data_IF_636577440885
#
_entry.id   IF_636577440885
#
_cell.length_a   1.000
_cell.length_b   1.000
_cell.length_c   1.000
_cell.angle_alpha   90.00
_cell.angle_beta   90.00
_cell.angle_gamma   90.00
#
_symmetry.space_group_name_H-M   'P 1'
#
loop_
_entity.id
_entity.type
_entity.pdbx_description
1 polymer ?
#
# COMPACT_ATOMS: atom_id res chain seq x y z
N UNK A 1 2.91 -10.30 10.29
CA UNK A 1 3.74 -9.24 9.41
C UNK A 1 2.45 -8.65 8.77
N UNK A 2 3.21 -7.60 8.58
CA UNK A 2 2.51 -6.30 8.44
C UNK A 2 1.65 -6.59 7.00
N UNK A 3 0.35 -6.78 6.55
CA UNK A 3 -0.39 -7.19 5.65
C UNK A 3 -0.92 -6.27 4.48
N UNK A 4 -1.34 -4.92 5.52
CA UNK A 4 -1.64 -3.59 5.05
C UNK A 4 -1.43 -2.62 5.78
N UNK A 5 -1.49 -1.42 5.22
CA UNK A 5 -0.84 -0.06 5.84
C UNK A 5 -2.07 1.12 5.36
N UNK A 6 -2.14 2.16 6.32
CA UNK A 6 -2.97 3.22 5.88
C UNK A 6 -1.91 4.23 5.44
N UNK A 7 -1.94 5.05 4.18
CA UNK A 7 -0.80 5.95 4.27
C UNK A 7 -1.38 7.37 4.27
N UNK A 8 -0.72 8.04 4.90
CA UNK A 8 -1.33 9.55 5.13
C UNK A 8 -2.10 10.51 3.54
N UNK A 9 -3.27 10.76 4.06
CA UNK A 9 -4.14 11.27 2.93
C UNK A 9 -3.36 13.04 2.83
N UNK A 10 -2.99 13.60 3.77
CA UNK A 10 -2.28 14.64 3.99
C UNK A 10 -1.30 14.69 3.77
N UNK A 11 -0.51 14.45 1.99
CA UNK A 11 0.30 14.46 1.31
C UNK A 11 1.12 16.00 1.39
N UNK A 12 0.09 16.79 0.84
CA UNK A 12 0.62 17.96 0.65
C UNK A 12 1.89 18.50 2.29
N UNK A 13 0.64 18.70 3.25
CA UNK A 13 1.38 18.39 4.68
C UNK A 13 2.58 17.52 4.56
N UNK A 14 2.67 16.69 4.10
CA UNK A 14 3.59 15.77 4.55
C UNK A 14 4.93 16.46 3.93
N UNK A 15 4.84 16.68 2.58
CA UNK A 15 5.72 17.55 1.43
C UNK A 15 6.46 18.83 2.14
N UNK A 16 5.38 19.97 2.75
CA UNK A 16 5.86 21.23 2.92
C UNK A 16 6.36 20.26 4.86
N UNK A 17 6.08 19.49 5.69
CA UNK A 17 6.35 19.57 6.84
C UNK A 17 7.83 19.00 6.95
N UNK A 18 8.57 18.18 5.69
CA UNK A 18 9.74 17.66 5.43
C UNK A 18 10.77 18.45 4.46
N UNK A 19 10.15 19.46 4.25
CA UNK A 19 10.43 20.05 2.65
C UNK A 19 11.27 18.89 1.84
N UNK A 20 10.01 18.44 1.48
CA UNK A 20 10.33 17.02 0.38
C UNK A 20 10.08 17.89 -1.18
N UNK A 21 10.54 17.22 -1.86
CA UNK A 21 10.00 17.14 -3.56
C UNK A 21 8.99 16.08 -4.16
N UNK A 22 8.35 16.32 -5.04
CA UNK A 22 7.62 15.22 -5.87
C UNK A 22 8.63 14.91 -6.98
N UNK A 23 8.99 13.58 -7.37
CA UNK A 23 9.36 13.08 -8.19
C UNK A 23 8.11 13.16 -9.45
N UNK A 24 7.95 14.04 -9.53
CA UNK A 24 7.20 14.04 -11.03
C UNK A 24 7.20 13.41 -11.89
N UNK A 25 8.80 13.30 -12.58
CA UNK A 25 9.21 11.96 -13.66
C UNK A 25 9.05 11.09 -13.71
N UNK A 26 8.98 10.43 -12.32
CA UNK A 26 8.39 9.13 -11.79
C UNK A 26 6.90 8.66 -11.80
N UNK A 27 6.21 9.71 -11.27
CA UNK A 27 4.79 9.75 -11.09
C UNK A 27 4.11 9.64 -12.89
N UNK A 28 4.54 10.81 -13.55
CA UNK A 28 4.20 10.86 -14.95
C UNK A 28 4.75 9.43 -15.25
N UNK A 29 5.52 8.39 -15.19
CA UNK A 29 6.10 7.18 -16.17
C UNK A 29 4.85 6.47 -15.10
N UNK A 30 4.65 6.29 -13.46
CA UNK A 30 3.80 5.34 -13.46
C UNK A 30 2.11 5.78 -13.83
N UNK A 31 2.12 6.71 -14.19
CA UNK A 31 0.53 6.93 -14.69
C UNK A 31 0.17 6.71 -16.01
N UNK A 32 1.38 6.85 -16.79
CA UNK A 32 1.47 6.40 -18.43
C UNK A 32 1.35 5.00 -18.35
N UNK A 33 2.13 3.86 -17.07
CA UNK A 33 1.94 2.66 -17.57
C UNK A 33 0.23 2.03 -16.45
N UNK A 34 -0.21 3.16 -15.90
CA UNK A 34 -1.52 3.12 -15.73
C UNK A 34 -2.77 3.18 -16.60
N UNK A 35 -2.23 3.93 -17.47
CA UNK A 35 -2.88 3.92 -18.83
C UNK A 35 -2.81 2.78 -19.46
N UNK A 36 -1.78 2.25 -19.93
CA UNK A 36 -1.44 1.20 -21.12
C UNK A 36 -1.40 -0.42 -20.03
N UNK A 37 -1.18 -0.27 -18.86
CA UNK A 37 -1.96 -1.70 -18.18
C UNK A 37 -2.76 -1.64 -17.25
N UNK A 38 -3.80 -2.23 -17.23
CA UNK A 38 -5.38 -2.05 -16.31
C UNK A 38 -4.89 -2.43 -15.13
N UNK A 39 -3.25 -3.32 -14.60
CA UNK A 39 -3.65 -4.10 -13.67
C UNK A 39 -2.56 -2.89 -12.51
N UNK A 40 -2.12 -1.82 -12.86
CA UNK A 40 -1.38 -1.22 -11.85
C UNK A 40 -2.20 -0.72 -10.25
N UNK A 41 -1.93 -0.95 -9.50
CA UNK A 41 -2.60 -0.85 -8.10
C UNK A 41 -1.85 0.64 -7.48
N UNK A 42 -3.15 1.65 -7.99
CA UNK A 42 -2.63 3.08 -7.02
C UNK A 42 -3.87 2.98 -6.21
N UNK A 43 -3.30 3.61 -4.63
CA UNK A 43 -4.58 4.03 -4.15
C UNK A 43 -5.37 5.54 -4.48
N UNK A 44 -6.68 5.35 -4.27
CA UNK A 44 -6.87 6.96 -4.70
C UNK A 44 -6.32 8.16 -3.99
N UNK A 45 -5.40 7.94 -2.32
CA UNK A 45 -5.18 8.95 -2.21
C UNK A 45 -3.94 9.48 -2.91
N UNK A 46 -3.36 8.54 -3.49
CA UNK A 46 -1.98 9.06 -4.49
C UNK A 46 -2.72 9.63 -5.69
N UNK A 47 -3.80 9.60 -5.99
CA UNK A 47 -4.85 10.19 -7.49
C UNK A 47 -5.14 11.95 -6.95
N UNK A 48 -5.13 11.56 -5.59
CA UNK A 48 -5.99 13.11 -4.79
C UNK A 48 -4.80 13.76 -4.77
N UNK A 49 -3.60 13.88 -4.93
CA UNK A 49 -2.01 14.96 -4.75
C UNK A 49 -2.35 15.28 -5.79
N UNK A 50 -2.63 15.06 -7.24
CA UNK A 50 -2.56 15.54 -8.77
C UNK A 50 -4.49 16.20 -8.50
N UNK A 51 -5.10 16.37 -7.64
CA UNK A 51 -6.75 16.42 -7.95
C UNK A 51 -7.11 18.20 -8.98
N UNK A 52 -5.42 18.99 -8.18
CA UNK A 52 -5.48 20.48 -8.31
C UNK A 52 -4.04 20.52 -8.79
N UNK A 53 -3.75 20.65 -10.11
CA UNK A 53 -2.39 20.41 -10.64
C UNK A 53 -2.35 22.13 -10.84
N UNK A 54 -1.07 22.08 -10.42
CA UNK A 54 0.03 23.28 -10.77
C UNK A 54 1.14 23.29 -11.91
N UNK A 55 1.55 22.71 -12.20
CA UNK A 55 2.43 22.15 -13.08
C UNK A 55 2.04 21.70 -14.55
N UNK A 56 3.05 21.50 -15.49
CA UNK A 56 2.77 21.04 -17.19
C UNK A 56 2.38 19.48 -16.53
N UNK A 57 3.66 19.17 -15.97
CA UNK A 57 3.66 17.53 -15.65
C UNK A 57 2.58 17.53 -14.79
N UNK A 58 2.15 17.80 -13.49
CA UNK A 58 0.99 17.83 -12.98
C UNK A 58 -0.32 17.77 -13.80
N UNK A 59 -0.71 18.60 -14.45
CA UNK A 59 -1.48 18.30 -15.71
C UNK A 59 -1.14 17.23 -16.52
N UNK A 60 -0.45 16.48 -17.16
CA UNK A 60 -0.24 15.18 -17.27
C UNK A 60 -0.63 14.37 -16.83
N UNK A 61 -0.32 14.38 -15.47
CA UNK A 61 -0.58 13.16 -14.33
C UNK A 61 -1.90 12.72 -14.12
N UNK A 62 -2.68 14.44 -14.09
CA UNK A 62 -4.03 15.12 -13.99
C UNK A 62 -4.68 13.96 -14.94
N UNK A 63 -4.28 14.42 -16.03
CA UNK A 63 -4.95 13.86 -17.32
C UNK A 63 -4.45 12.08 -17.56
N UNK A 64 -4.12 11.30 -17.40
CA UNK A 64 -3.48 10.00 -17.44
C UNK A 64 -4.42 9.92 -16.14
N UNK A 65 -4.93 10.21 -15.06
CA UNK A 65 -5.63 9.82 -14.53
C UNK A 65 -7.81 9.94 -14.73
N UNK A 66 -7.46 11.10 -15.00
CA UNK A 66 -8.84 11.48 -15.62
C UNK A 66 -9.36 10.38 -16.92
N UNK A 67 -8.16 9.69 -17.78
CA UNK A 67 -8.47 8.89 -18.89
C UNK A 67 -8.58 7.57 -18.52
N UNK A 68 -7.78 7.13 -17.45
CA UNK A 68 -7.90 5.91 -16.74
C UNK A 68 -9.48 5.58 -15.90
N UNK A 69 -10.12 6.69 -15.03
CA UNK A 69 -11.04 6.78 -14.40
C UNK A 69 -12.12 6.71 -15.57
N UNK A 70 -11.95 7.46 -16.35
CA UNK A 70 -13.17 7.85 -17.58
C UNK A 70 -13.30 5.81 -18.42
N UNK A 71 -12.25 5.38 -18.55
CA UNK A 71 -12.54 4.03 -18.84
C UNK A 71 -12.88 2.92 -17.92
N UNK A 72 -12.70 3.21 -16.87
CA UNK A 72 -12.74 1.90 -15.64
C UNK A 72 -14.29 2.32 -15.02
N UNK A 73 -14.91 3.68 -15.60
CA UNK A 73 -16.14 4.05 -15.07
C UNK A 73 -17.32 3.14 -16.11
N UNK A 74 -16.92 3.40 -17.45
CA UNK A 74 -17.27 2.73 -18.96
C UNK A 74 -17.01 1.02 -18.69
N UNK A 75 -16.24 0.33 -17.87
CA UNK A 75 -16.20 -0.94 -17.54
C UNK A 75 -16.94 -1.30 -16.47
N UNK A 76 -16.90 -0.59 -15.45
CA UNK A 76 -17.51 -1.31 -14.24
C UNK A 76 -19.31 -1.07 -14.55
N UNK A 77 -19.53 -0.19 -15.41
CA UNK A 77 -21.31 -0.03 -16.09
C UNK A 77 -21.48 -1.15 -16.62
N UNK A 78 -20.32 -1.63 -17.70
CA UNK A 78 -20.47 -2.72 -18.41
C UNK A 78 -20.44 -4.00 -17.71
N UNK A 79 -19.96 -4.29 -16.34
CA UNK A 79 -19.85 -4.94 -15.27
C UNK A 79 -21.40 -5.46 -14.62
N UNK A 80 -22.07 -4.08 -14.15
CA UNK A 80 -23.61 -3.65 -13.62
C UNK A 80 -24.07 -4.70 -14.76
N UNK A 81 -24.32 -3.88 -15.59
CA UNK A 81 -24.94 -4.19 -16.74
C UNK A 81 -25.43 -5.99 -16.93
N UNK A 82 -23.80 -6.55 -17.17
CA UNK A 82 -23.79 -7.98 -17.51
C UNK A 82 -24.38 -8.80 -15.86
N UNK A 83 -23.54 -8.63 -14.65
CA UNK A 83 -24.28 -9.18 -13.59
C UNK A 83 -25.59 -8.91 -12.93
N UNK A 84 -26.47 -7.98 -13.27
CA UNK A 84 -27.75 -7.52 -13.06
C UNK A 84 -28.53 -8.09 -13.83
N UNK A 85 -28.27 -8.63 -14.68
CA UNK A 85 -28.82 -9.51 -15.74
C UNK A 85 -28.80 -10.93 -15.42
N UNK A 86 -27.18 -11.43 -15.15
CA UNK A 86 -27.17 -12.46 -14.28
C UNK A 86 -28.05 -12.73 -13.32
N UNK A 87 -28.06 -11.83 -12.44
CA UNK A 87 -29.38 -11.62 -11.43
C UNK A 87 -30.60 -11.85 -11.58
N UNK A 88 -31.28 -11.35 -12.60
CA UNK A 88 -32.59 -11.82 -12.52
C UNK A 88 -32.86 -13.20 -13.55
N UNK A 89 -31.41 -13.68 -14.12
CA UNK A 89 -31.62 -14.40 -14.82
C UNK A 89 -31.89 -15.47 -13.23
N UNK A 90 -30.74 -16.00 -12.53
CA UNK A 90 -31.33 -16.83 -11.72
C UNK A 90 -32.01 -16.24 -10.51
N UNK A 91 -32.75 -15.32 -10.26
CA UNK A 91 -33.75 -14.80 -9.79
C UNK A 91 -35.29 -15.64 -10.45
N UNK A 92 -35.30 -15.38 -11.82
CA UNK A 92 -36.35 -15.85 -12.52
C UNK A 92 -36.28 -17.99 -12.43
N UNK A 93 -35.05 -18.68 -12.31
CA UNK A 93 -34.85 -19.23 -12.02
C UNK A 93 -34.97 -20.40 -10.72
N UNK A 94 -34.55 -19.74 -9.98
CA UNK A 94 -35.13 -19.77 -8.38
C UNK A 94 -36.99 -19.67 -8.21
N UNK A 95 -37.40 -19.20 -9.35
CA UNK A 95 -39.10 -18.74 -9.00
C UNK A 95 -39.74 -20.14 -9.62
N UNK A 96 -38.75 -20.69 -10.20
CA UNK A 96 -39.45 -21.87 -11.00
C UNK A 96 -39.28 -23.08 -10.19
N UNK A 97 -37.68 -23.54 -10.01
CA UNK A 97 -37.07 -23.96 -9.03
C UNK A 97 -35.56 -24.09 -8.46
N UNK A 98 -35.56 -24.46 -6.77
CA UNK A 98 -34.45 -23.73 -6.20
C UNK A 98 -33.72 -24.84 -6.56
N UNK A 99 -32.58 -24.06 -7.09
CA UNK A 99 -31.63 -25.30 -7.36
C UNK A 99 -30.10 -24.24 -7.00
N UNK A 100 -28.84 -25.38 -6.66
CA UNK A 100 -27.51 -24.90 -6.03
C UNK A 100 -26.56 -23.88 -6.96
N UNK A 101 -26.76 -24.09 -8.16
CA UNK A 101 -26.33 -22.94 -9.68
C UNK A 101 -27.01 -21.85 -9.44
N UNK A 102 -28.15 -21.49 -9.83
CA UNK A 102 -29.16 -20.59 -9.55
C UNK A 102 -28.88 -19.42 -8.14
N UNK A 103 -28.87 -20.44 -7.01
CA UNK A 103 -28.76 -19.67 -5.59
C UNK A 103 -27.05 -18.95 -5.62
N UNK A 104 -26.09 -19.99 -6.48
CA UNK A 104 -24.79 -19.02 -6.27
C UNK A 104 -24.88 -18.37 -7.08
N UNK A 105 -25.50 -18.40 -8.46
CA UNK A 105 -25.22 -17.49 -9.18
C UNK A 105 -25.90 -16.22 -8.96
N UNK A 106 -26.56 -16.00 -7.67
CA UNK A 106 -27.66 -14.94 -7.27
C UNK A 106 -26.25 -13.94 -6.38
N UNK A 107 -25.91 -14.82 -5.56
CA UNK A 107 -25.22 -14.86 -4.92
C UNK A 107 -23.85 -13.86 -5.26
N UNK A 108 -23.31 -14.18 -6.18
CA UNK A 108 -21.58 -14.00 -7.10
C UNK A 108 -22.15 -12.62 -7.64
N UNK A 109 -23.11 -12.65 -8.52
CA UNK A 109 -24.25 -11.57 -9.37
C UNK A 109 -24.38 -10.19 -8.29
N UNK A 110 -25.01 -10.47 -7.23
CA UNK A 110 -25.14 -9.35 -5.87
C UNK A 110 -23.93 -8.68 -5.40
N UNK A 111 -22.66 -9.87 -5.16
CA UNK A 111 -21.70 -9.14 -4.40
C UNK A 111 -20.82 -8.57 -5.45
N UNK A 112 -21.02 -8.83 -6.62
CA UNK A 112 -20.40 -8.02 -7.73
C UNK A 112 -20.83 -6.90 -8.29
N UNK A 113 -22.27 -6.98 -8.39
CA UNK A 113 -23.07 -5.36 -8.50
C UNK A 113 -22.68 -4.24 -7.67
N UNK A 114 -22.82 -4.93 -6.13
CA UNK A 114 -22.52 -3.79 -4.82
C UNK A 114 -20.79 -3.33 -4.95
N UNK A 115 -19.94 -4.25 -5.18
CA UNK A 115 -18.68 -3.82 -5.78
C UNK A 115 -18.45 -3.13 -6.76
N UNK A 116 -19.38 -2.97 -7.89
CA UNK A 116 -18.93 -1.99 -8.98
C UNK A 116 -19.88 -0.84 -8.37
N UNK A 117 -20.72 -1.01 -8.26
CA UNK A 117 -21.43 0.22 -7.57
C UNK A 117 -20.35 1.07 -6.15
N UNK A 118 -20.11 0.58 -5.47
CA UNK A 118 -18.97 1.07 -4.83
C UNK A 118 -17.92 1.23 -5.41
N UNK A 119 -17.57 1.07 -6.31
CA UNK A 119 -16.43 1.49 -6.86
C UNK A 119 -16.61 3.00 -7.82
N UNK A 120 -17.93 2.98 -8.73
CA UNK A 120 -18.11 3.39 -9.09
C UNK A 120 -18.77 5.06 -8.16
N UNK A 121 -19.12 4.72 -6.81
CA UNK A 121 -19.43 5.96 -6.44
C UNK A 121 -18.12 6.71 -5.73
N UNK A 122 -17.56 5.47 -5.78
CA UNK A 122 -15.64 5.86 -5.10
C UNK A 122 -15.52 7.12 -6.38
N UNK A 123 -15.20 6.48 -7.28
CA UNK A 123 -14.54 7.57 -8.51
C UNK A 123 -15.26 8.83 -8.70
N UNK A 124 -16.60 8.62 -8.30
CA UNK A 124 -17.54 10.23 -8.55
C UNK A 124 -17.58 10.88 -7.20
N UNK A 125 -16.54 10.31 -5.93
CA UNK A 125 -16.77 11.52 -4.23
C UNK A 125 -14.92 12.07 -4.81
N UNK A 126 -15.36 13.23 -4.47
CA UNK A 126 -14.31 14.12 -3.95
C UNK A 126 -13.98 13.93 -2.40
N UNK A 127 -14.41 13.73 -1.70
CA UNK A 127 -14.10 12.94 -0.37
C UNK A 127 -13.40 11.34 -0.50
N UNK A 128 -11.85 11.71 0.26
CA UNK A 128 -11.61 10.62 0.16
C UNK A 128 -11.60 9.56 2.11
N UNK A 129 -11.92 8.49 1.65
CA UNK A 129 -12.16 7.61 2.99
C UNK A 129 -10.78 6.58 3.47
N UNK A 130 -11.12 6.14 4.63
CA UNK A 130 -9.65 5.70 5.10
C UNK A 130 -9.43 4.27 4.07
N UNK A 131 -10.45 3.61 3.78
CA UNK A 131 -9.71 2.70 2.44
C UNK A 131 -9.37 3.07 1.48
N UNK A 132 -9.54 4.47 0.67
CA UNK A 132 -9.24 5.18 -0.53
C UNK A 132 -7.40 5.44 0.15
N UNK A 133 -7.14 4.82 1.23
CA UNK A 133 -5.52 5.60 1.86
C UNK A 133 -5.29 4.06 2.39
N UNK A 134 -5.94 3.07 1.87
CA UNK A 134 -5.07 1.61 2.04
C UNK A 134 -4.30 1.29 1.59
N UNK A 135 -2.89 0.48 1.51
CA UNK A 135 -2.26 -0.11 0.42
C UNK A 135 -1.97 -1.69 0.67
N UNK A 136 -2.03 -2.32 -0.22
CA UNK A 136 -1.84 -4.18 0.18
C UNK A 136 -0.06 -4.26 -1.01
N UNK A 137 0.54 -5.54 -0.49
CA UNK A 137 1.99 -5.97 -1.22
C UNK A 137 0.74 -5.83 -2.43
N UNK A 138 1.97 -5.20 -3.66
CA UNK A 138 2.05 -4.94 -4.73
C UNK A 138 1.32 -3.64 -5.13
N UNK A 139 0.54 -2.82 -4.30
CA UNK A 139 0.08 -1.75 -4.54
C UNK A 139 1.25 -0.28 -4.90
N UNK A 140 1.21 0.52 -5.46
CA UNK A 140 2.10 1.47 -5.18
C UNK A 140 1.77 2.79 -4.12
N UNK A 141 2.86 3.39 -3.28
CA UNK A 141 2.69 4.21 -2.64
C UNK A 141 3.98 5.72 -2.48
N UNK A 142 3.62 6.56 -2.11
CA UNK A 142 4.96 7.53 -1.74
C UNK A 142 5.37 6.82 -1.26
N UNK A 143 7.25 7.17 -1.29
CA UNK A 143 7.66 6.44 -0.55
C UNK A 143 9.06 7.91 -0.33
N UNK A 144 9.44 8.28 0.88
CA UNK A 144 10.36 9.77 1.11
C UNK A 144 11.62 8.99 0.96
N UNK A 145 12.72 9.36 -0.04
CA UNK A 145 14.22 9.27 -0.56
C UNK A 145 14.79 10.37 -0.14
N UNK A 146 16.13 10.01 0.29
CA UNK A 146 17.22 10.83 -0.34
C UNK A 146 17.50 10.69 -1.89
N UNK A 147 17.87 12.19 -2.51
CA UNK A 147 18.39 11.75 -3.97
C UNK A 147 18.80 13.18 -4.59
N UNK A 148 19.95 13.01 -4.66
CA UNK A 148 21.17 14.20 -4.97
C UNK A 148 21.77 14.87 -3.66
N UNK A 149 20.98 14.87 -2.45
CA UNK A 149 21.14 15.65 -1.19
C UNK A 149 19.47 16.25 -0.97
N UNK A 150 18.66 16.22 -1.08
CA UNK A 150 17.03 16.11 -1.32
C UNK A 150 16.49 14.89 -0.76
N UNK A 151 15.32 15.54 0.29
CA UNK A 151 13.84 14.64 0.36
C UNK A 151 13.08 14.60 -0.73
N UNK A 152 13.11 13.46 -1.45
CA UNK A 152 12.17 13.48 -3.05
C UNK A 152 10.89 12.37 -2.78
N UNK A 153 10.02 12.30 -2.92
CA UNK A 153 9.19 11.20 -2.74
C UNK A 153 8.95 10.89 -4.06
N UNK A 154 8.86 9.62 -4.36
CA UNK A 154 8.49 8.54 -5.41
C UNK A 154 7.48 7.84 -4.90
N UNK A 155 6.95 7.56 -6.36
CA UNK A 155 5.72 6.32 -6.12
C UNK A 155 6.49 5.18 -6.16
N UNK A 156 6.65 4.13 -5.19
CA UNK A 156 7.20 2.48 -5.16
C UNK A 156 6.43 1.66 -5.20
N UNK A 157 6.30 0.48 -5.55
CA UNK A 157 5.28 -0.72 -5.45
C UNK A 157 5.87 -1.10 -4.00
N UNK A 158 4.91 -1.35 -2.71
CA UNK A 158 4.75 -2.11 -1.93
C UNK A 158 4.97 -3.34 -2.10
N UNK A 159 6.55 -3.81 -2.43
CA UNK A 159 6.29 -5.58 -2.70
C UNK A 159 7.98 -5.09 -3.03
N UNK A 160 9.21 -5.17 -2.72
CA UNK A 160 10.43 -5.06 -2.33
C UNK A 160 11.13 -6.18 -3.47
N UNK A 161 11.35 -5.27 -4.76
CA UNK A 161 12.66 -6.32 -5.72
C UNK A 161 13.70 -6.16 -5.81
N UNK A 162 14.70 -6.56 -5.11
CA UNK A 162 16.51 -5.89 -5.22
C UNK A 162 16.84 -6.16 -6.40
N UNK A 163 17.79 -5.21 -6.98
CA UNK A 163 18.06 -4.99 -8.39
C UNK A 163 19.27 -6.42 -8.90
N UNK A 164 18.80 -7.22 -9.26
CA UNK A 164 19.44 -8.41 -10.02
C UNK A 164 18.50 -9.57 -9.43
N UNK A 165 17.66 -9.37 -8.84
CA UNK A 165 16.70 -10.32 -8.91
C UNK A 165 15.81 -10.78 -9.79
N UNK A 166 15.19 -11.78 -10.60
CA UNK A 166 14.30 -12.26 -11.48
C UNK A 166 13.47 -11.92 -11.38
N UNK A 167 12.33 -11.48 -11.99
CA UNK A 167 11.13 -10.69 -11.54
C UNK A 167 9.83 -11.83 -11.44
N UNK A 168 10.52 -13.54 -11.78
CA UNK A 168 9.34 -14.30 -10.87
C UNK A 168 9.45 -14.44 -9.63
N UNK A 169 10.47 -14.05 -8.68
CA UNK A 169 10.94 -13.83 -7.31
C UNK A 169 9.63 -12.99 -6.77
N UNK A 170 9.17 -11.90 -7.14
CA UNK A 170 7.76 -11.97 -6.69
C UNK A 170 6.60 -12.40 -6.22
N UNK A 171 6.50 -13.61 -7.71
CA UNK A 171 5.63 -14.53 -6.98
C UNK A 171 5.70 -15.71 -6.38
N UNK A 172 7.05 -16.30 -6.08
CA UNK A 172 8.03 -17.05 -5.50
C UNK A 172 7.98 -16.74 -4.15
N UNK A 173 7.99 -15.29 -3.98
CA UNK A 173 8.28 -14.93 -2.31
C UNK A 173 7.88 -13.75 -2.34
N UNK A 174 6.28 -13.65 -1.97
CA UNK A 174 4.90 -12.91 -1.84
C UNK A 174 5.85 -12.15 -0.35
N UNK A 175 5.97 -12.51 0.88
CA UNK A 175 6.38 -11.76 1.65
C UNK A 175 7.78 -10.67 1.66
N UNK A 176 8.08 -10.30 0.12
CA UNK A 176 9.02 -9.09 -0.18
C UNK A 176 8.51 -8.17 0.48
N UNK A 177 7.70 -7.79 0.90
CA UNK A 177 7.23 -6.48 1.72
C UNK A 177 7.83 -6.09 2.69
N UNK A 178 8.24 -7.08 3.57
CA UNK A 178 8.54 -6.77 4.85
C UNK A 178 9.64 -7.21 4.96
N UNK A 179 10.84 -6.25 5.31
CA UNK A 179 12.45 -6.34 5.70
C UNK A 179 12.26 -6.51 7.52
N UNK A 180 12.60 -7.90 7.50
CA UNK A 180 13.06 -8.67 8.76
C UNK A 180 14.20 -7.97 9.46
N UNK A 181 13.92 -7.43 10.60
CA UNK A 181 15.06 -6.48 11.24
C UNK A 181 16.13 -7.57 11.55
N UNK A 182 15.90 -8.70 12.36
CA UNK A 182 16.71 -10.06 12.29
C UNK A 182 17.57 -10.57 11.23
N UNK A 183 17.00 -10.36 9.77
CA UNK A 183 17.46 -10.91 8.48
C UNK A 183 18.06 -9.85 7.55
N UNK A 184 18.57 -8.57 7.92
CA UNK A 184 18.79 -7.29 7.26
C UNK A 184 19.75 -7.35 6.73
N UNK A 185 20.75 -8.27 6.98
CA UNK A 185 22.26 -8.74 6.90
C UNK A 185 21.97 -9.75 5.52
N UNK A 186 21.03 -10.50 5.93
CA UNK A 186 20.60 -11.80 5.04
C UNK A 186 21.01 -11.27 3.42
N UNK A 187 21.48 -12.28 2.62
CA UNK A 187 21.83 -12.05 1.37
C UNK A 187 20.48 -11.16 0.55
N UNK A 188 19.37 -11.41 0.58
CA UNK A 188 18.40 -10.35 0.44
C UNK A 188 18.43 -9.01 0.33
N UNK A 189 18.51 -8.95 1.86
CA UNK A 189 18.47 -7.14 2.20
C UNK A 189 19.63 -6.30 2.31
N UNK A 190 20.71 -7.56 2.35
CA UNK A 190 22.26 -7.06 2.20
C UNK A 190 22.66 -5.85 1.08
N UNK A 191 21.99 -5.95 -0.07
CA UNK A 191 22.41 -5.03 -1.08
C UNK A 191 21.81 -4.07 -0.63
N UNK A 192 20.92 -3.50 -0.03
CA UNK A 192 19.87 -2.43 0.28
C UNK A 192 19.97 -1.83 1.66
N UNK A 193 19.98 -2.56 2.78
CA UNK A 193 20.69 -2.06 3.98
C UNK A 193 22.12 -1.41 4.22
N UNK A 194 22.14 0.04 4.89
CA UNK A 194 22.82 0.70 4.71
C UNK A 194 23.24 1.15 3.54
N UNK A 195 22.92 1.31 2.32
CA UNK A 195 22.59 1.81 1.42
C UNK A 195 21.41 2.52 0.65
N UNK A 196 20.21 1.86 0.52
CA UNK A 196 19.19 2.24 0.06
C UNK A 196 17.51 2.34 1.09
N UNK A 197 17.44 3.64 2.04
CA UNK A 197 16.44 3.23 2.65
C UNK A 197 15.92 4.58 2.43
N UNK A 198 14.97 4.66 2.59
CA UNK A 198 13.43 5.42 2.69
C UNK A 198 12.18 5.14 3.80
N UNK A 199 11.35 6.57 3.46
CA UNK A 199 10.63 5.76 4.78
C UNK A 199 8.91 5.88 3.91
N UNK A 200 8.22 5.72 4.53
CA UNK A 200 6.59 5.32 4.23
C UNK A 200 5.99 6.28 5.38
N UNK A 201 5.27 6.78 5.10
CA UNK A 201 4.20 7.84 5.89
C UNK A 201 2.64 6.94 6.29
N UNK A 202 2.50 6.57 7.44
CA UNK A 202 1.36 5.76 7.54
C UNK A 202 0.39 6.19 8.86
N UNK A 203 -0.51 6.35 8.43
CA UNK A 203 -1.49 6.75 10.14
C UNK A 203 -2.13 5.49 10.56
N UNK A 204 -1.99 4.60 10.28
CA UNK A 204 -2.36 3.34 10.54
C UNK A 204 -1.62 2.27 10.09
N UNK A 205 -1.82 0.63 10.65
CA UNK A 205 -1.47 -0.62 10.05
C UNK A 205 -2.54 -1.44 10.25
N UNK A 206 -2.55 -2.62 9.52
CA UNK A 206 -3.46 -3.58 9.50
C UNK A 206 -2.76 -5.20 9.86
N UNK A 207 -3.27 -6.26 10.67
CA UNK A 207 -2.71 -7.31 10.90
C UNK A 207 -4.19 -8.63 10.42
N UNK A 208 -3.77 -9.08 10.40
CA UNK A 208 -4.95 -10.48 10.40
C UNK A 208 -4.52 -11.28 11.60
N UNK A 209 -5.37 -11.40 12.17
CA UNK A 209 -5.05 -11.89 13.44
C UNK A 209 -6.13 -13.67 13.57
N UNK A 210 -5.73 -14.55 13.88
CA UNK A 210 -7.13 -15.89 14.60
C UNK A 210 -7.60 -15.49 16.11
N UNK A 211 -8.68 -15.76 15.70
CA UNK A 211 -9.68 -15.42 16.55
C UNK A 211 -10.62 -16.68 16.95
N UNK A 212 -10.83 -16.94 18.53
CA UNK A 212 -11.75 -18.00 18.69
C UNK A 212 -13.07 -17.56 18.27
N UNK A 213 -13.70 -18.79 17.53
CA UNK A 213 -15.44 -18.45 17.67
C UNK A 213 -15.63 -19.30 18.52
N UNK A 214 -16.96 -18.63 18.32
CA UNK A 214 -17.88 -19.03 19.94
C UNK A 214 -18.45 -20.58 20.03
N UNK A 215 -17.82 -21.36 18.54
CA UNK A 215 -18.15 -22.77 18.20
C UNK A 215 -16.70 -23.27 18.63
N UNK A 216 -15.61 -22.83 19.06
CA UNK A 216 -14.43 -22.95 18.73
C UNK A 216 -13.45 -22.96 17.43
N UNK A 217 -14.30 -22.47 16.17
CA UNK A 217 -13.35 -22.51 15.36
C UNK A 217 -12.71 -20.92 15.42
N UNK A 218 -11.60 -21.29 14.09
CA UNK A 218 -10.60 -19.98 14.00
C UNK A 218 -10.88 -18.98 12.84
N UNK A 219 -11.50 -18.04 12.90
CA UNK A 219 -11.78 -17.20 12.28
C UNK A 219 -10.42 -16.10 12.44
N UNK A 220 -10.26 -15.61 10.99
CA UNK A 220 -9.27 -14.49 10.86
C UNK A 220 -9.72 -13.34 10.84
N UNK A 221 -9.39 -12.91 11.75
CA UNK A 221 -10.32 -11.39 11.60
C UNK A 221 -9.15 -10.46 11.50
N UNK A 222 -9.87 -9.04 10.98
CA UNK A 222 -8.83 -7.92 10.39
C UNK A 222 -8.57 -6.63 11.55
N UNK A 223 -7.72 -6.72 12.07
CA UNK A 223 -7.62 -5.78 13.22
C UNK A 223 -6.70 -4.37 12.78
N UNK A 224 -7.49 -3.01 12.81
CA UNK A 224 -6.39 -1.72 12.50
C UNK A 224 -5.78 -1.27 13.75
N UNK A 225 -4.65 -1.13 13.76
CA UNK A 225 -3.51 -0.36 15.11
C UNK A 225 -3.90 1.04 14.55
N UNK A 226 -4.04 1.68 15.57
CA UNK A 226 -3.26 3.49 15.45
C UNK A 226 -2.53 3.93 16.62
N UNK A 227 -1.53 4.76 16.68
CA UNK A 227 -1.13 5.31 18.02
C UNK A 227 -2.14 6.14 18.90
N UNK A 228 -1.57 6.15 19.73
CA UNK A 228 -2.28 6.84 20.78
C UNK A 228 -0.87 7.87 21.45
N UNK A 229 -1.12 9.02 21.36
CA UNK A 229 -2.01 10.10 20.44
C UNK A 229 -2.34 10.13 19.15
N UNK A 230 -2.86 10.54 18.65
CA UNK A 230 -2.73 9.92 17.23
C UNK A 230 -1.80 11.05 16.30
N UNK A 231 -1.10 10.64 15.45
CA UNK A 231 0.08 11.04 14.65
C UNK A 231 0.68 10.46 13.56
N UNK A 232 1.22 10.76 12.79
CA UNK A 232 2.00 9.98 11.36
C UNK A 232 3.09 9.29 12.15
N UNK A 233 2.91 8.34 11.80
CA UNK A 233 4.14 7.37 11.95
C UNK A 233 4.87 7.03 10.70
N UNK A 234 6.47 7.38 11.13
CA UNK A 234 7.86 7.28 9.94
C UNK A 234 8.11 6.22 10.07
N UNK A 235 7.77 5.17 8.85
CA UNK A 235 8.00 3.55 8.94
C UNK A 235 8.87 3.75 8.38
N UNK A 236 10.59 2.90 8.92
CA UNK A 236 11.69 2.72 8.30
C UNK A 236 11.59 1.74 7.16
N UNK A 237 11.45 1.86 5.62
CA UNK A 237 12.04 1.37 4.61
C UNK A 237 12.87 1.11 4.05
N UNK A 238 13.24 -0.39 3.54
CA UNK A 238 14.69 -0.28 2.26
C UNK A 238 13.80 0.13 1.38
N UNK A 239 14.37 0.36 -0.41
CA UNK A 239 14.17 0.26 -1.55
C UNK A 239 15.07 -0.25 -2.29
N UNK A 240 14.68 -0.12 -3.64
CA UNK A 240 15.15 -0.66 -4.84
C UNK A 240 14.88 -0.15 -6.00
N UNK A 241 16.22 0.21 -7.28
CA UNK A 241 15.59 0.48 -8.22
C UNK A 241 15.70 -0.41 -8.94
N UNK A 242 15.10 -1.86 -9.44
CA UNK A 242 15.12 -2.39 -10.51
C UNK A 242 15.29 -2.17 -12.04
N UNK A 243 16.15 -2.48 -12.65
CA UNK A 243 16.43 -2.95 -14.27
C UNK A 243 15.74 -4.16 -14.69
N UNK A 244 15.19 -3.93 -15.50
CA UNK A 244 14.28 -5.10 -16.11
C UNK A 244 15.01 -5.53 -17.53
N UNK A 245 14.90 -6.44 -18.34
CA UNK A 245 15.97 -6.81 -19.37
C UNK A 245 15.71 -5.94 -20.83
N UNK A 246 14.30 -5.81 -20.49
CA UNK A 246 14.16 -5.40 -21.94
C UNK A 246 14.09 -3.38 -21.83
N UNK A 247 14.64 -2.97 -20.22
CA UNK A 247 14.78 -1.90 -19.73
C UNK A 247 13.45 -1.22 -19.15
N UNK A 248 12.76 -2.37 -18.50
CA UNK A 248 11.54 -1.69 -17.56
C UNK A 248 12.60 -1.38 -16.66
N UNK A 249 12.14 -0.52 -15.92
CA UNK A 249 12.55 0.40 -14.15
C UNK A 249 11.39 -0.10 -13.42
N UNK A 250 11.42 -0.54 -12.19
CA UNK A 250 10.91 -0.51 -10.95
C UNK A 250 11.11 -0.52 -9.43
N UNK A 251 10.89 0.35 -9.24
CA UNK A 251 11.05 1.35 -8.05
C UNK A 251 9.88 0.50 -7.08
N UNK A 252 10.83 -0.17 -5.98
CA UNK A 252 9.87 -0.85 -5.22
C UNK A 252 10.63 -0.92 -3.73
N UNK A 253 9.64 -1.14 -2.80
CA UNK A 253 9.84 -1.01 -1.00
C UNK A 253 9.32 -2.09 -0.37
N UNK A 254 10.31 -2.11 0.77
CA UNK A 254 9.54 -3.15 1.98
C UNK A 254 9.73 -2.09 3.06
N UNK A 255 8.76 -2.31 4.01
CA UNK A 255 8.68 -2.14 5.34
C UNK A 255 9.45 -2.86 6.22
N UNK A 256 10.50 -2.29 7.07
CA UNK A 256 11.42 -2.88 8.56
C UNK A 256 10.07 -3.44 9.24
N UNK A 257 10.30 -4.63 9.65
CA UNK A 257 9.55 -4.93 11.08
C UNK A 257 10.32 -5.77 11.85
N UNK A 258 9.81 -5.86 13.31
CA UNK A 258 10.42 -5.91 14.41
C UNK A 258 9.35 -6.89 14.96
N UNK A 259 10.12 -7.08 16.11
CA UNK A 259 8.76 -7.58 17.12
C UNK A 259 8.14 -6.65 17.86
N UNK A 260 7.14 -7.22 18.35
CA UNK A 260 5.68 -6.22 18.40
C UNK A 260 6.02 -5.70 19.98
N UNK A 261 4.85 -4.64 19.81
CA UNK A 261 5.22 -3.95 21.58
C UNK A 261 4.06 -4.92 21.95
N UNK A 262 3.85 -5.02 23.41
CA UNK A 262 3.13 -5.53 23.89
C UNK A 262 1.67 -6.21 23.54
N UNK A 263 0.83 -4.57 23.54
CA UNK A 263 -0.40 -5.04 22.85
C UNK A 263 -0.76 -5.35 21.62
N UNK A 264 0.54 -5.12 20.83
CA UNK A 264 0.32 -6.08 19.42
C UNK A 264 0.18 -7.17 19.64
N UNK A 265 1.15 -7.48 20.34
CA UNK A 265 1.53 -8.73 20.58
C UNK A 265 0.10 -9.68 21.42
N UNK A 266 -0.54 -9.00 22.34
CA UNK A 266 -1.55 -9.50 22.95
C UNK A 266 -2.90 -9.62 22.07
N UNK A 267 -2.50 -8.56 20.88
CA UNK A 267 -3.93 -8.88 20.06
C UNK A 267 -3.77 -10.19 18.69
N UNK A 268 -2.52 -10.97 19.14
CA UNK A 268 -2.44 -12.23 18.62
C UNK A 268 -1.51 -12.07 17.55
N UNK A 269 -0.67 -11.05 17.14
CA UNK A 269 -0.09 -10.98 16.16
C UNK A 269 1.42 -10.57 16.76
N UNK A 270 2.75 -11.05 15.75
CA UNK A 270 4.29 -11.62 15.81
C UNK A 270 5.20 -10.68 15.62
N UNK A 271 4.68 -9.58 14.75
CA UNK A 271 5.78 -8.83 14.34
C UNK A 271 4.68 -7.09 13.95
N UNK A 272 5.85 -6.20 13.98
CA UNK A 272 5.33 -4.61 13.75
C UNK A 272 6.12 -4.13 12.96
N UNK A 273 5.37 -3.04 12.13
CA UNK A 273 6.39 -1.72 11.28
C UNK A 273 6.81 -1.31 12.58
N UNK A 274 8.15 -0.70 11.47
CA UNK A 274 9.29 0.04 12.62
C UNK A 274 9.10 1.48 12.60
N UNK A 275 8.38 2.23 13.20
CA UNK A 275 8.23 3.60 13.03
C UNK A 275 9.59 4.38 13.78
N UNK A 276 10.28 5.26 13.00
CA UNK A 276 11.67 5.60 13.64
C UNK A 276 11.09 7.30 13.99
N UNK A 277 11.91 7.85 15.22
CA UNK A 277 11.65 9.48 15.60
C UNK A 277 12.24 10.58 14.29
N UNK A 278 11.45 11.50 14.57
CA UNK A 278 11.68 12.60 13.10
C UNK A 278 13.10 13.35 13.38
N UNK A 279 13.57 13.20 14.51
CA UNK A 279 15.03 13.48 14.70
C UNK A 279 15.99 12.67 13.80
N UNK A 280 15.05 11.76 13.82
CA UNK A 280 16.47 10.38 13.07
C UNK A 280 16.07 10.35 11.13
N UNK A 281 15.05 11.32 10.99
CA UNK A 281 14.69 11.39 9.58
C UNK A 281 16.25 11.27 8.48
N UNK A 282 16.91 12.38 8.79
CA UNK A 282 17.78 12.54 7.78
C UNK A 282 19.15 11.99 7.82
N UNK A 283 19.57 10.99 9.20
CA UNK A 283 20.29 10.16 9.35
C UNK A 283 20.15 8.98 8.77
N UNK A 284 18.81 8.64 8.95
CA UNK A 284 18.17 7.41 8.48
C UNK A 284 17.86 7.51 6.57
N UNK A 285 17.86 8.61 6.11
CA UNK A 285 17.63 8.67 4.81
C UNK A 285 19.00 8.47 4.44
N UNK A 286 20.08 8.84 4.93
CA UNK A 286 21.67 9.21 4.44
C UNK A 286 22.08 8.00 5.09
N UNK A 287 22.04 6.99 5.27
CA UNK A 287 22.90 5.63 5.04
C UNK A 287 24.30 5.29 4.67
N UNK A 288 24.52 5.81 3.59
CA UNK A 288 26.06 5.09 2.75
C UNK A 288 27.42 6.24 3.77
N UNK A 289 28.07 5.50 3.92
CA UNK A 289 29.21 5.59 4.94
C UNK A 289 29.04 5.45 6.41
N UNK A 290 27.44 4.95 6.69
CA UNK A 290 27.76 5.18 8.25
C UNK A 290 27.63 3.47 8.76
N UNK A 291 28.05 2.82 10.12
CA UNK A 291 28.34 1.94 10.06
C UNK A 291 27.09 1.35 10.38
N UNK A 292 26.70 0.02 10.38
CA UNK A 292 25.47 -0.58 10.96
C UNK A 292 25.07 -0.57 11.86
N UNK A 293 25.81 -0.71 12.35
CA UNK A 293 25.45 0.07 14.23
C UNK A 293 24.60 0.69 14.72
N UNK A 294 24.91 1.93 13.90
CA UNK A 294 24.68 3.28 14.14
C UNK A 294 22.76 3.37 13.60
N UNK A 295 23.00 2.57 12.39
CA UNK A 295 21.50 2.63 11.52
C UNK A 295 20.81 1.25 12.58
N UNK A 296 21.34 0.17 13.24
CA UNK A 296 20.10 -0.34 13.93
C UNK A 296 20.20 0.41 15.39
N UNK A 297 21.04 1.05 15.66
CA UNK A 297 20.91 2.44 16.89
C UNK A 297 19.53 3.12 16.56
N UNK A 298 18.95 3.83 15.46
CA UNK A 298 18.20 4.29 15.05
C UNK A 298 16.99 3.79 15.03
N UNK A 299 16.95 2.23 14.97
CA UNK A 299 15.97 1.19 14.23
C UNK A 299 15.69 1.08 16.21
N UNK A 300 16.30 0.80 16.79
CA UNK A 300 16.55 0.40 18.88
C UNK A 300 15.88 1.40 19.42
N UNK A 301 16.47 2.56 18.67
CA UNK A 301 15.32 4.24 19.40
C UNK A 301 14.62 4.49 18.95
N UNK A 302 13.61 3.64 18.34
CA UNK A 302 11.68 3.97 17.70
C UNK A 302 10.88 5.00 17.97
N UNK A 303 10.21 5.15 17.66
CA UNK A 303 9.09 6.18 18.08
C UNK A 303 8.41 4.78 18.21
N UNK A 304 7.32 4.92 19.79
CA UNK A 304 6.92 3.51 20.86
C UNK A 304 5.49 4.52 20.93
N UNK A 305 4.56 4.32 20.27
CA UNK A 305 3.46 4.71 20.64
C UNK A 305 2.63 3.46 21.08
N UNK A 306 1.73 3.63 22.13
CA UNK A 306 0.66 2.54 22.03
C UNK A 306 -0.38 2.69 21.14
N UNK A 307 -0.55 1.27 20.75
CA UNK A 307 -1.26 1.51 19.73
C UNK A 307 -3.13 0.32 19.89
N UNK A 308 -3.88 1.36 19.58
CA UNK A 308 -5.00 1.12 20.01
C UNK A 308 -5.86 0.34 18.78
N UNK A 309 -6.51 -0.63 19.07
CA UNK A 309 -6.67 -1.41 18.28
C UNK A 309 -8.23 -1.63 17.82
N UNK A 310 -8.55 -2.00 16.61
CA UNK A 310 -10.38 -2.34 16.25
C UNK A 310 -10.77 -3.31 15.39
N UNK A 311 -11.74 -3.91 14.91
CA UNK A 311 -11.77 -4.30 14.07
C UNK A 311 -12.23 -3.26 12.83
N UNK A 312 -11.33 -3.75 11.78
CA UNK A 312 -11.44 -3.20 10.51
C UNK A 312 -12.93 -3.54 10.08
N UNK A 313 -13.01 -1.94 9.53
CA UNK A 313 -14.47 -2.35 8.55
C UNK A 313 -14.76 -2.65 7.38
#
# INVERSE_FOLDING_TARGET
MCYSAQITASYYRFVRRFGATLSLGDFVRIYWHRTQEAKLKIPRVMDAIFAEPATDEEREIKRQIDEHDARLVVELEQELFRQRKRLADAERTLQTKTTKAATESQRIASTKIERAMTKLQGLKSHTLSDEDARIFPGWYAPVMVLDKGRRVIKPMRYQCRPEGKPASYDAKFPGTYNARRDNLEGSFWKPLFGRKHGILVVDAFFENVAREGSDGSKQNVVLEFRPRPRHEMLVACLWSCWAGPDGEELLSFAAITDDPPSEVAAAGHDRCIVPIKEEQLDSWLAPAGKPLSELYAILDDRDRPFYEHRLAA
#
